data_IF_353025421008
#
_entry.id   IF_353025421008
#
_cell.length_a   1.000
_cell.length_b   1.000
_cell.length_c   1.000
_cell.angle_alpha   90.00
_cell.angle_beta   90.00
_cell.angle_gamma   90.00
#
_symmetry.space_group_name_H-M   'P 1'
#
loop_
_entity.id
_entity.type
_entity.pdbx_description
1 polymer ?
#
# COMPACT_ATOMS: atom_id res chain seq x y z
N UNK A 1 -6.38 -8.61 11.22
CA UNK A 1 -5.22 -7.92 10.43
C UNK A 1 -4.85 -9.23 9.26
N UNK A 2 -4.61 -9.08 7.90
CA UNK A 2 -4.18 -9.71 6.90
C UNK A 2 -2.96 -10.83 7.48
N UNK A 3 -3.36 -11.62 6.99
CA UNK A 3 -2.44 -12.90 7.10
C UNK A 3 -0.89 -12.91 6.11
N UNK A 4 0.29 -12.23 6.24
CA UNK A 4 1.59 -12.13 5.79
C UNK A 4 1.94 -13.35 5.46
N UNK A 5 2.19 -13.73 4.10
CA UNK A 5 2.59 -14.80 3.09
C UNK A 5 3.57 -14.09 1.61
N UNK A 6 4.10 -15.06 1.16
CA UNK A 6 5.25 -14.75 0.34
C UNK A 6 4.69 -15.35 -1.29
N UNK A 7 4.49 -14.74 -1.64
CA UNK A 7 4.54 -15.27 -3.67
C UNK A 7 5.49 -14.71 -4.53
N UNK A 8 6.45 -14.19 -3.77
CA UNK A 8 7.86 -13.96 -4.84
C UNK A 8 8.84 -13.49 -3.84
N UNK A 9 9.82 -13.92 -4.08
CA UNK A 9 10.79 -13.62 -2.88
C UNK A 9 11.93 -12.31 -3.25
N UNK A 10 11.37 -11.33 -4.11
CA UNK A 10 11.90 -10.14 -4.15
C UNK A 10 10.85 -8.99 -3.68
N UNK A 11 9.73 -9.24 -3.56
CA UNK A 11 9.00 -8.81 -2.51
C UNK A 11 8.01 -9.55 -1.81
N UNK A 12 8.64 -9.42 -0.50
CA UNK A 12 7.79 -9.79 0.64
C UNK A 12 7.96 -9.68 2.07
N UNK A 13 7.32 -9.85 2.47
CA UNK A 13 6.17 -10.09 2.69
C UNK A 13 5.17 -9.56 2.03
N UNK A 14 4.01 -9.94 1.40
CA UNK A 14 2.72 -9.12 0.83
C UNK A 14 1.87 -9.88 1.45
N UNK A 15 0.62 -8.92 1.73
CA UNK A 15 -1.00 -9.08 2.22
C UNK A 15 -1.64 -9.31 1.08
N UNK A 16 -2.54 -9.93 1.52
CA UNK A 16 -3.95 -10.11 0.66
C UNK A 16 -4.11 -11.86 0.18
N UNK A 17 -5.54 -12.24 -0.33
CA UNK A 17 -5.55 -13.48 -1.00
C UNK A 17 -5.30 -13.33 -2.56
N UNK A 18 -5.38 -12.59 -3.25
CA UNK A 18 -5.05 -12.60 -4.57
C UNK A 18 -5.96 -12.52 -5.51
N UNK A 19 -6.21 -11.97 -6.99
CA UNK A 19 -4.90 -11.73 -7.61
C UNK A 19 -3.97 -10.78 -7.63
N UNK A 20 -4.51 -9.63 -6.49
CA UNK A 20 -3.46 -8.75 -6.26
C UNK A 20 -2.99 -8.39 -4.98
N UNK A 21 -1.77 -8.05 -4.38
CA UNK A 21 -1.27 -7.99 -3.05
C UNK A 21 -0.90 -6.63 -3.03
N UNK A 22 -0.82 -6.85 -1.36
CA UNK A 22 -0.11 -5.38 -1.36
C UNK A 22 1.13 -5.53 0.01
N UNK A 23 2.51 -4.94 -0.20
CA UNK A 23 3.47 -5.05 0.58
C UNK A 23 3.86 -3.96 1.37
N UNK A 24 2.87 -3.77 2.52
CA UNK A 24 2.76 -2.70 3.51
C UNK A 24 4.02 -2.36 4.39
N UNK A 25 4.96 -2.97 4.12
CA UNK A 25 6.02 -3.21 4.84
C UNK A 25 7.53 -3.00 3.86
N UNK A 26 7.10 -3.10 2.06
CA UNK A 26 8.29 -3.94 1.37
C UNK A 26 9.52 -3.93 1.40
N UNK A 27 10.01 -2.95 2.51
CA UNK A 27 11.58 -3.12 3.03
C UNK A 27 11.70 -3.29 4.51
N UNK A 28 10.67 -3.52 4.90
CA UNK A 28 10.89 -3.78 6.43
C UNK A 28 10.29 -5.41 6.55
N UNK A 29 11.68 -6.23 6.49
CA UNK A 29 11.04 -8.04 7.16
C UNK A 29 10.84 -8.47 8.57
N UNK A 30 11.19 -7.16 9.31
CA UNK A 30 10.73 -7.88 10.66
C UNK A 30 9.44 -7.82 11.33
N UNK A 31 8.35 -6.64 10.82
CA UNK A 31 7.27 -7.04 10.93
C UNK A 31 6.31 -6.55 10.08
N UNK A 32 5.58 -7.83 9.44
CA UNK A 32 5.26 -8.25 8.19
C UNK A 32 3.52 -7.66 7.91
N UNK A 33 3.13 -6.92 8.82
CA UNK A 33 1.33 -6.53 9.16
C UNK A 33 1.94 -5.02 9.55
N UNK A 34 2.56 -4.69 9.74
CA UNK A 34 2.81 -3.26 10.23
C UNK A 34 3.58 -2.56 8.95
N UNK A 35 3.14 -1.27 8.57
CA UNK A 35 3.31 0.24 7.77
C UNK A 35 3.60 1.17 8.92
N UNK A 36 5.56 1.05 8.54
CA UNK A 36 5.69 2.19 9.43
C UNK A 36 6.11 3.68 8.33
N UNK A 37 5.45 4.50 8.83
CA UNK A 37 5.31 5.63 8.34
C UNK A 37 6.71 7.12 8.63
N UNK A 38 7.35 8.14 7.77
CA UNK A 38 7.82 8.51 8.47
C UNK A 38 6.98 9.43 9.22
N UNK A 39 7.30 10.23 10.12
CA UNK A 39 6.34 11.61 10.27
C UNK A 39 6.53 13.06 9.58
N UNK A 40 5.19 13.76 9.58
CA UNK A 40 5.94 15.07 8.51
C UNK A 40 6.44 16.04 9.71
N UNK A 41 7.42 15.55 10.46
CA UNK A 41 7.83 16.23 11.30
C UNK A 41 9.37 16.21 11.33
N UNK A 42 9.43 14.87 10.56
CA UNK A 42 10.85 14.78 9.97
C UNK A 42 11.34 15.78 8.76
N UNK A 43 12.30 16.47 8.55
CA UNK A 43 12.82 17.69 7.73
C UNK A 43 13.18 17.32 6.93
N UNK A 44 13.45 16.16 6.59
CA UNK A 44 14.10 15.47 5.28
C UNK A 44 13.06 14.57 4.69
N UNK A 45 11.86 14.85 5.27
CA UNK A 45 11.14 14.03 4.63
C UNK A 45 10.13 14.14 3.56
N UNK A 46 10.08 13.72 2.76
CA UNK A 46 9.09 14.13 1.52
C UNK A 46 7.32 14.37 2.30
N UNK A 47 6.97 14.02 3.46
CA UNK A 47 6.03 14.48 4.35
C UNK A 47 6.53 15.94 5.37
N UNK A 48 7.51 16.20 5.08
CA UNK A 48 7.94 17.29 5.64
C UNK A 48 6.80 18.50 5.67
N UNK A 49 5.78 18.72 6.94
CA UNK A 49 4.95 20.18 6.88
C UNK A 49 3.84 19.56 6.41
N UNK A 50 3.21 18.76 6.08
CA UNK A 50 1.87 18.11 5.26
C UNK A 50 1.08 18.00 6.12
N UNK A 51 1.40 17.46 7.44
CA UNK A 51 0.67 16.92 8.11
C UNK A 51 0.28 15.30 8.19
N UNK A 52 0.21 14.79 7.12
CA UNK A 52 0.38 13.39 7.00
C UNK A 52 1.90 12.43 6.93
N UNK A 53 1.92 11.18 7.82
CA UNK A 53 3.18 10.77 7.32
C UNK A 53 3.02 9.84 5.94
N UNK A 54 4.50 9.53 5.69
CA UNK A 54 4.44 8.34 4.34
C UNK A 54 5.58 7.41 4.61
N UNK A 55 4.83 5.97 3.89
CA UNK A 55 5.37 4.53 3.85
C UNK A 55 5.64 4.84 2.12
N UNK A 56 6.84 3.80 1.66
CA UNK A 56 7.33 3.64 0.31
C UNK A 56 6.86 2.21 0.84
N UNK A 57 5.37 1.65 -0.32
CA UNK A 57 4.88 0.98 -0.68
C UNK A 57 4.78 -0.38 -1.98
N UNK A 58 4.42 -1.14 -1.79
CA UNK A 58 4.53 -1.61 -3.14
C UNK A 58 3.03 -2.60 -3.55
N UNK A 59 2.37 -2.82 -4.62
CA UNK A 59 1.31 -3.29 -5.31
C UNK A 59 1.87 -4.30 -6.10
N UNK A 60 1.65 -5.51 -5.94
CA UNK A 60 2.10 -6.88 -7.18
C UNK A 60 0.93 -7.58 -7.30
N UNK A 61 1.19 -7.30 -8.36
CA UNK A 61 -0.32 -8.31 -8.90
C UNK A 61 0.26 -9.73 -10.17
N UNK A 62 -0.53 -10.53 -9.95
CA UNK A 62 -0.41 -11.34 -10.91
C UNK A 62 -0.20 -11.33 -12.79
N UNK A 63 0.75 -11.55 -13.15
CA UNK A 63 1.06 -10.94 -14.85
C UNK A 63 0.01 -10.90 -15.48
N UNK A 64 -0.53 -12.24 -15.58
CA UNK A 64 -2.04 -12.63 -16.25
C UNK A 64 -3.29 -11.42 -16.12
N UNK A 65 -3.27 -10.66 -15.07
CA UNK A 65 -3.95 -9.82 -14.38
C UNK A 65 -4.24 -8.65 -15.21
N UNK A 66 -4.90 -8.25 -16.56
CA UNK A 66 -4.93 -7.41 -17.53
C UNK A 66 -6.25 -6.42 -17.14
N UNK A 67 -6.40 -6.17 -16.21
CA UNK A 67 -8.11 -4.60 -15.44
C UNK A 67 -7.19 -3.44 -14.94
N UNK A 68 -8.27 -2.91 -15.00
CA UNK A 68 -7.85 -1.71 -14.30
C UNK A 68 -7.74 -2.04 -12.61
N UNK A 69 -7.08 -1.34 -11.80
CA UNK A 69 -7.51 -1.63 -10.44
C UNK A 69 -7.67 -0.51 -9.94
N UNK A 70 -8.49 0.23 -8.59
CA UNK A 70 -8.89 1.06 -7.92
C UNK A 70 -8.67 0.58 -6.55
N UNK A 71 -7.65 1.75 -5.73
CA UNK A 71 -7.26 1.04 -4.33
C UNK A 71 -7.62 2.69 -3.92
N UNK A 72 -8.25 2.45 -2.36
CA UNK A 72 -8.86 2.83 -1.50
C UNK A 72 -8.76 2.45 -0.23
N UNK A 73 -8.52 3.69 0.61
CA UNK A 73 -7.96 3.17 1.76
C UNK A 73 -8.42 3.75 2.98
N UNK A 74 -9.00 3.82 4.06
CA UNK A 74 -9.52 4.23 5.60
C UNK A 74 -9.16 3.64 6.77
N UNK A 75 -8.39 4.50 7.66
CA UNK A 75 -8.73 4.36 9.06
C UNK A 75 -10.15 3.00 9.31
N UNK A 76 -9.86 1.94 10.61
CA UNK A 76 -11.02 0.87 10.73
C UNK A 76 -11.13 1.02 12.58
N UNK A 77 -10.17 1.54 13.04
CA UNK A 77 -10.40 1.43 14.30
C UNK A 77 -10.55 3.00 15.12
N UNK A 78 -10.74 3.76 14.26
CA UNK A 78 -11.22 5.15 13.96
C UNK A 78 -11.37 6.22 13.37
N UNK A 79 -11.28 7.64 13.12
CA UNK A 79 -11.64 8.28 11.94
C UNK A 79 -9.78 8.55 10.97
N UNK A 80 -9.97 8.67 9.97
CA UNK A 80 -8.89 9.42 9.39
C UNK A 80 -8.65 7.67 7.99
N UNK A 81 -7.84 8.78 7.34
CA UNK A 81 -7.61 8.27 5.62
C UNK A 81 -6.60 7.46 5.29
N UNK A 82 -6.27 6.28 4.84
CA UNK A 82 -5.09 5.91 3.82
C UNK A 82 -5.25 6.37 2.38
N UNK A 83 -4.07 7.51 2.48
CA UNK A 83 -4.02 8.29 1.23
C UNK A 83 -3.08 7.39 0.36
N UNK A 84 -2.80 7.97 -1.20
CA UNK A 84 -1.94 7.35 -2.10
C UNK A 84 -1.05 8.25 -3.09
N UNK A 85 -0.11 8.58 -3.16
CA UNK A 85 0.57 9.37 -4.34
C UNK A 85 1.82 8.55 -5.02
N UNK A 86 1.54 9.00 -6.45
CA UNK A 86 2.87 9.08 -7.18
C UNK A 86 3.69 9.86 -7.29
N UNK A 87 3.97 10.87 -7.49
CA UNK A 87 4.56 11.68 -7.29
C UNK A 87 4.15 13.45 -7.33
N UNK A 88 4.39 13.55 -5.68
CA UNK A 88 3.89 15.08 -5.49
C UNK A 88 3.57 14.60 -3.61
N UNK A 89 3.22 15.98 -3.02
CA UNK A 89 3.32 16.02 -1.65
C UNK A 89 1.37 16.02 -1.22
N UNK A 90 0.59 15.78 -1.90
CA UNK A 90 -0.67 15.48 -1.44
C UNK A 90 -1.46 14.18 -1.55
N UNK A 91 -1.68 13.57 -0.88
CA UNK A 91 -2.20 12.85 -1.02
C UNK A 91 -3.48 12.11 -1.73
N UNK A 92 -3.65 11.36 -2.59
CA UNK A 92 -4.88 11.44 -3.23
C UNK A 92 -5.86 9.99 -2.20
N UNK A 93 -7.18 10.20 -2.21
CA UNK A 93 -7.90 9.55 -1.49
C UNK A 93 -8.34 8.11 -2.23
N UNK A 94 -8.00 8.61 -3.79
CA UNK A 94 -8.28 7.02 -4.52
C UNK A 94 -6.84 6.95 -5.26
N UNK A 95 -6.50 5.85 -5.81
CA UNK A 95 -5.60 5.70 -6.51
C UNK A 95 -6.01 4.40 -7.50
N UNK A 96 -6.34 5.28 -8.94
CA UNK A 96 -6.21 4.27 -10.31
C UNK A 96 -5.28 4.01 -10.78
N UNK A 97 -4.94 2.23 -10.96
CA UNK A 97 -3.48 1.94 -11.87
C UNK A 97 -3.97 1.17 -13.30
N UNK A 98 -4.11 1.66 -14.44
CA UNK A 98 -4.17 1.53 -15.86
C UNK A 98 -3.77 0.06 -15.87
N UNK A 99 -4.63 -1.02 -16.43
CA UNK A 99 -4.13 -2.30 -16.91
C UNK A 99 -2.24 -2.66 -16.87
N UNK A 100 -2.23 -2.23 -17.83
CA UNK A 100 -0.22 -2.43 -18.42
C UNK A 100 0.80 -1.81 -17.08
N UNK A 101 0.10 -1.46 -15.74
CA UNK A 101 0.87 -0.67 -14.93
C UNK A 101 1.85 -1.72 -14.39
N UNK A 102 3.64 -1.32 -13.87
CA UNK A 102 4.59 -1.99 -13.22
C UNK A 102 5.11 -2.78 -14.07
N UNK A 103 6.16 -2.92 -13.16
CA UNK A 103 8.01 -3.50 -13.87
C UNK A 103 7.41 -5.06 -13.73
N UNK A 104 8.05 -5.67 -14.44
CA UNK A 104 7.94 -7.19 -14.89
C UNK A 104 8.84 -7.90 -13.48
N UNK A 105 8.10 -8.63 -12.43
CA UNK A 105 8.14 -9.26 -11.31
C UNK A 105 7.88 -11.12 -11.56
N UNK A 106 9.20 -11.86 -12.40
CA UNK A 106 8.46 -12.88 -12.95
C UNK A 106 7.26 -13.32 -13.37
N UNK A 107 6.56 -14.22 -12.82
CA UNK A 107 5.00 -14.63 -13.13
C UNK A 107 3.97 -13.45 -12.78
N UNK A 108 4.83 -12.21 -11.41
CA UNK A 108 3.70 -11.13 -11.40
C UNK A 108 4.29 -9.31 -12.16
N UNK A 109 3.90 -8.73 -11.80
CA UNK A 109 4.23 -7.31 -12.24
C UNK A 109 4.10 -6.61 -10.27
N UNK A 110 4.80 -5.90 -10.72
CA UNK A 110 4.67 -4.73 -9.39
C UNK A 110 5.15 -3.45 -8.98
N UNK A 111 4.63 -2.48 -8.70
CA UNK A 111 4.50 -1.10 -8.65
C UNK A 111 4.89 -0.49 -7.10
N UNK A 112 5.53 0.05 -7.27
CA UNK A 112 6.24 0.76 -5.65
C UNK A 112 4.84 2.20 -5.88
N UNK A 113 4.69 2.56 -4.78
CA UNK A 113 3.78 3.35 -4.10
C UNK A 113 4.10 4.71 -2.83
N UNK A 114 3.44 5.60 -2.65
CA UNK A 114 3.82 6.18 -1.56
C UNK A 114 2.64 6.13 -1.04
N UNK A 115 2.44 5.85 0.18
CA UNK A 115 1.07 5.28 1.29
C UNK A 115 1.08 6.56 2.46
N UNK A 116 -0.46 6.86 2.40
CA UNK A 116 -0.22 8.43 4.02
C UNK A 116 -0.66 7.98 4.35
N UNK A 117 -0.82 8.43 5.72
CA UNK A 117 -1.56 8.70 7.04
C UNK A 117 -1.44 9.78 7.90
N UNK A 118 -2.61 10.56 8.52
CA UNK A 118 -2.12 11.36 9.54
C UNK A 118 -1.98 10.53 11.39
N UNK A 119 -2.87 9.08 11.50
CA UNK A 119 -2.68 8.85 12.14
C UNK A 119 -2.28 7.25 12.74
N UNK A 120 -1.38 6.48 13.74
CA UNK A 120 -1.21 5.35 13.55
C UNK A 120 -2.59 4.25 14.20
N UNK A 121 -2.95 3.18 13.71
CA UNK A 121 -3.98 2.54 14.00
C UNK A 121 -4.12 1.54 12.94
N UNK A 122 -5.25 1.01 13.07
CA UNK A 122 -5.63 -0.39 12.03
C UNK A 122 -6.67 0.05 10.78
N UNK A 123 -6.01 -0.17 9.34
CA UNK A 123 -5.85 0.50 8.19
C UNK A 123 -6.68 -0.54 7.12
N UNK A 124 -7.56 -0.38 6.56
CA UNK A 124 -7.73 -1.84 5.33
C UNK A 124 -7.81 -0.69 4.04
N UNK A 125 -6.81 -1.24 3.32
CA UNK A 125 -6.94 -0.92 1.77
C UNK A 125 -7.92 -1.87 1.15
N UNK A 126 -9.00 -1.42 0.85
CA UNK A 126 -9.55 -1.71 -0.35
C UNK A 126 -9.22 -2.11 -2.07
N UNK A 127 -9.37 -3.21 -2.89
CA UNK A 127 -8.94 -2.91 -3.84
C UNK A 127 -9.43 -3.50 -4.64
N UNK A 128 -10.48 -2.91 -5.85
CA UNK A 128 -11.31 -3.24 -6.74
C UNK A 128 -10.57 -3.44 -8.30
N UNK A 129 -10.90 -4.71 -8.57
CA UNK A 129 -11.28 -4.92 -9.85
C UNK A 129 -12.41 -5.17 -10.43
N UNK A 130 -12.56 -5.24 -11.64
CA UNK A 130 -13.94 -6.12 -12.86
C UNK A 130 -14.54 -7.06 -12.23
N UNK A 131 -13.84 -7.85 -11.58
CA UNK A 131 -14.40 -9.48 -11.28
C UNK A 131 -14.05 -9.69 -9.95
N UNK A 132 -13.49 -8.58 -9.21
CA UNK A 132 -13.12 -8.98 -7.39
C UNK A 132 -13.08 -7.16 -6.91
N UNK A 133 -13.46 -7.47 -5.66
CA UNK A 133 -13.17 -6.40 -4.72
C UNK A 133 -12.41 -6.97 -3.69
N UNK A 134 -11.32 -6.96 -2.69
CA UNK A 134 -10.82 -7.52 -1.62
C UNK A 134 -10.57 -6.73 -0.69
N UNK A 135 -10.19 -6.62 0.83
CA UNK A 135 -9.76 -5.68 1.63
C UNK A 135 -8.85 -5.99 2.54
N UNK A 136 -7.78 -5.76 2.18
CA UNK A 136 -6.27 -5.91 3.22
C UNK A 136 -6.33 -4.86 4.40
N UNK A 137 -6.41 -5.85 5.84
CA UNK A 137 -5.95 -4.66 6.58
C UNK A 137 -4.75 -5.08 7.15
N UNK A 138 -4.29 -3.95 7.61
CA UNK A 138 -2.85 -4.21 8.23
C UNK A 138 -2.89 -2.65 9.68
N UNK A 139 -1.35 -3.00 9.89
CA UNK A 139 -1.20 -2.14 11.02
C UNK A 139 -0.59 -0.41 10.56
N UNK A 140 -0.63 0.75 10.90
CA UNK A 140 0.18 1.56 11.36
C UNK A 140 0.56 1.94 12.00
N UNK A 141 2.01 2.54 12.01
CA UNK A 141 2.58 3.22 12.99
C UNK A 141 3.46 3.68 12.71
N UNK A 142 4.46 4.77 13.59
CA UNK A 142 5.14 5.82 13.12
C UNK A 142 6.75 5.33 13.21
N UNK A 143 7.48 5.45 12.49
CA UNK A 143 9.07 4.94 12.80
C UNK A 143 9.49 6.33 14.23
#
# INVERSE_FOLDING_TARGET
MSRPHTVTSKIAPVLGSGPVFFAAGAYNAADRSTMLLIPSAEPRSQAAGTGWGIAKTAIVKRKTLKQPLLLRGRRLDGQGDLGFSGTGHRPFAALQLWPKFGGALGKFKWKGLAAWAVDAGCYGLQIDGRTFSEVIVFRVAFR
#
